data_IF_838949423352
#
_entry.id   IF_838949423352
#
_cell.length_a   1.000
_cell.length_b   1.000
_cell.length_c   1.000
_cell.angle_alpha   90.00
_cell.angle_beta   90.00
_cell.angle_gamma   90.00
#
_symmetry.space_group_name_H-M   'P 1'
#
loop_
_entity.id
_entity.type
_entity.pdbx_description
1 polymer ?
#
# COMPACT_ATOMS: atom_id res chain seq x y z
N UNK A 1 34.64 8.55 -7.08
CA UNK A 1 33.14 8.62 -6.76
C UNK A 1 32.37 8.76 -8.46
N UNK A 2 31.80 7.36 -9.03
CA UNK A 2 31.01 7.46 -9.93
C UNK A 2 29.53 8.76 -9.35
N UNK A 3 29.71 10.09 -10.16
CA UNK A 3 28.30 10.15 -10.43
C UNK A 3 27.32 9.45 -10.61
N UNK A 4 26.16 8.71 -10.00
CA UNK A 4 25.15 8.54 -9.99
C UNK A 4 24.51 9.47 -11.55
N UNK A 5 24.90 8.62 -12.26
CA UNK A 5 23.66 9.52 -13.90
C UNK A 5 22.42 9.39 -13.21
N UNK A 6 21.52 10.66 -13.03
CA UNK A 6 19.91 10.35 -12.44
C UNK A 6 19.67 10.24 -13.57
N UNK A 7 19.28 8.67 -13.35
CA UNK A 7 18.18 7.75 -13.77
C UNK A 7 17.07 8.50 -14.26
N UNK A 8 16.47 8.95 -15.65
CA UNK A 8 15.23 9.41 -15.73
C UNK A 8 13.86 8.53 -15.45
N UNK A 9 12.94 8.97 -14.59
CA UNK A 9 11.60 8.52 -13.82
C UNK A 9 11.68 7.31 -15.34
N UNK A 10 10.66 6.32 -15.37
CA UNK A 10 9.41 5.82 -15.86
C UNK A 10 8.58 6.12 -16.04
N UNK A 11 8.11 6.26 -17.75
CA UNK A 11 6.84 7.30 -17.92
C UNK A 11 6.03 6.29 -18.23
N UNK A 12 5.10 5.96 -17.07
CA UNK A 12 3.51 4.79 -17.43
C UNK A 12 2.77 5.97 -18.13
N UNK A 13 2.15 5.65 -19.84
CA UNK A 13 1.75 6.25 -20.66
C UNK A 13 0.26 5.46 -21.40
N UNK A 14 -0.12 6.49 -21.45
CA UNK A 14 -1.68 6.07 -22.15
C UNK A 14 -1.09 4.62 -23.24
N UNK A 15 -0.01 4.47 -23.76
CA UNK A 15 0.50 3.57 -24.45
C UNK A 15 0.72 2.01 -24.47
N UNK A 16 1.24 2.09 -22.96
CA UNK A 16 0.91 1.16 -22.54
C UNK A 16 -0.47 0.59 -21.78
N UNK A 17 -1.29 1.53 -21.59
CA UNK A 17 -2.72 0.47 -21.32
C UNK A 17 -3.35 0.69 -22.29
N UNK A 18 -3.25 1.05 -23.87
CA UNK A 18 -3.93 0.56 -24.69
C UNK A 18 -3.53 -0.83 -24.75
N UNK A 19 -2.51 -1.60 -24.09
CA UNK A 19 -1.86 -2.95 -24.68
C UNK A 19 -2.53 -3.57 -22.75
N UNK A 20 -3.65 -3.42 -22.24
CA UNK A 20 -4.64 -4.30 -21.58
C UNK A 20 -5.39 -5.01 -22.44
N UNK A 21 -4.57 -6.30 -21.97
CA UNK A 21 -6.35 -7.78 -22.29
C UNK A 21 -6.69 -7.63 -21.08
N UNK A 22 -8.00 -8.26 -20.95
CA UNK A 22 -8.77 -8.72 -20.14
C UNK A 22 -8.17 -10.20 -20.29
N UNK A 23 -7.75 -10.55 -18.97
CA UNK A 23 -6.61 -12.10 -19.37
C UNK A 23 -7.07 -13.15 -17.52
N UNK A 24 -7.86 -14.31 -17.57
CA UNK A 24 -8.09 -14.63 -16.39
C UNK A 24 -6.23 -14.77 -15.75
N UNK A 25 -5.53 -14.94 -16.00
CA UNK A 25 -4.06 -15.11 -15.98
C UNK A 25 -3.95 -13.21 -15.26
N UNK A 26 -4.74 -12.47 -14.84
CA UNK A 26 -4.36 -11.11 -14.29
C UNK A 26 -5.38 -10.70 -13.78
N UNK A 27 -6.76 -11.99 -13.46
CA UNK A 27 -7.95 -11.34 -13.09
C UNK A 27 -8.16 -12.33 -11.80
N UNK A 28 -8.16 -11.71 -10.65
CA UNK A 28 -8.60 -12.38 -9.78
C UNK A 28 -9.83 -12.98 -8.91
N UNK A 29 -9.46 -13.96 -8.55
CA UNK A 29 -11.31 -14.78 -8.63
C UNK A 29 -12.33 -13.42 -7.72
N UNK A 30 -13.29 -14.10 -7.90
CA UNK A 30 -14.38 -13.70 -7.36
C UNK A 30 -14.57 -13.99 -5.66
N UNK A 31 -14.25 -12.70 -4.94
CA UNK A 31 -14.28 -13.27 -3.41
C UNK A 31 -15.65 -13.56 -2.95
N UNK A 32 -15.58 -14.86 -2.54
CA UNK A 32 -16.58 -15.74 -1.47
C UNK A 32 -16.45 -14.69 -0.22
N UNK A 33 -17.82 -14.27 0.14
CA UNK A 33 -17.96 -14.02 1.51
C UNK A 33 -17.82 -14.54 2.88
N UNK A 34 -18.13 -16.34 2.42
CA UNK A 34 -17.78 -17.33 3.44
C UNK A 34 -16.24 -17.29 3.80
N UNK A 35 -15.03 -16.37 3.07
CA UNK A 35 -13.88 -17.05 3.27
C UNK A 35 -13.08 -15.62 3.76
N UNK A 36 -14.13 -14.55 4.64
CA UNK A 36 -13.51 -13.73 4.88
C UNK A 36 -14.01 -13.56 6.07
N UNK A 37 -14.24 -14.28 7.15
CA UNK A 37 -14.06 -14.06 8.54
C UNK A 37 -13.79 -12.16 9.07
N UNK A 38 -14.93 -11.51 9.69
CA UNK A 38 -14.00 -10.43 10.56
C UNK A 38 -13.06 -10.38 11.27
N UNK A 39 -11.92 -9.98 11.48
CA UNK A 39 -10.90 -9.84 12.28
C UNK A 39 -11.53 -9.24 13.53
N UNK A 40 -12.05 -8.14 13.28
CA UNK A 40 -12.18 -7.14 14.48
C UNK A 40 -14.11 -6.75 14.35
N UNK A 41 -14.91 -7.66 15.08
CA UNK A 41 -16.30 -7.28 14.75
C UNK A 41 -16.84 -5.72 15.10
N UNK A 42 -16.31 -5.16 15.64
CA UNK A 42 -16.77 -3.86 15.37
C UNK A 42 -15.53 -2.73 15.11
N UNK A 43 -14.96 -3.61 14.14
CA UNK A 43 -13.76 -2.43 13.31
C UNK A 43 -13.39 -2.61 11.88
N UNK A 44 -13.26 -1.92 11.23
CA UNK A 44 -13.22 -2.01 9.97
C UNK A 44 -11.71 -2.17 9.49
N UNK A 45 -10.73 -3.09 9.40
CA UNK A 45 -9.75 -3.19 8.77
C UNK A 45 -9.38 -2.75 7.14
N UNK A 46 -8.22 -2.10 7.16
CA UNK A 46 -8.05 -2.03 5.71
C UNK A 46 -6.72 -1.97 5.36
N UNK A 47 -5.72 -1.78 4.41
CA UNK A 47 -4.44 -1.65 4.34
C UNK A 47 -3.52 -2.34 5.22
N UNK A 48 -3.22 -3.68 5.00
CA UNK A 48 -1.84 -4.64 5.84
C UNK A 48 -0.75 -4.04 5.12
N UNK A 49 0.26 -4.48 5.88
CA UNK A 49 1.20 -4.87 5.48
C UNK A 49 2.55 -5.80 6.97
N UNK A 50 3.21 -6.60 6.67
CA UNK A 50 3.88 -7.02 7.76
C UNK A 50 5.11 -6.07 8.51
N UNK A 51 4.91 -6.60 9.49
CA UNK A 51 6.38 -6.20 10.08
C UNK A 51 7.50 -6.90 9.27
N UNK A 52 8.48 -6.19 8.69
CA UNK A 52 9.59 -6.97 7.75
C UNK A 52 10.44 -7.21 8.98
N UNK A 53 11.57 -8.45 8.57
CA UNK A 53 12.91 -8.18 8.89
C UNK A 53 14.21 -7.74 7.84
N UNK A 54 15.04 -7.50 8.13
CA UNK A 54 16.26 -6.71 7.45
C UNK A 54 16.44 -7.58 6.08
N UNK A 55 16.18 -9.02 5.82
CA UNK A 55 15.93 -9.03 4.27
C UNK A 55 14.50 -9.06 3.73
N UNK A 56 13.37 -8.25 4.25
CA UNK A 56 12.87 -8.47 3.78
C UNK A 56 11.19 -9.41 4.14
N UNK A 57 11.84 -10.45 4.72
CA UNK A 57 10.51 -11.54 4.91
C UNK A 57 9.98 -10.94 6.28
N UNK A 58 9.10 -11.70 6.24
CA UNK A 58 7.94 -11.10 7.49
C UNK A 58 8.29 -11.50 8.91
N UNK A 59 8.52 -10.73 9.93
CA UNK A 59 9.02 -10.90 11.19
C UNK A 59 8.33 -12.24 11.78
N UNK A 60 8.41 -12.97 12.37
CA UNK A 60 7.80 -14.05 13.29
C UNK A 60 8.35 -14.22 14.94
N UNK A 61 7.61 -13.82 15.71
CA UNK A 61 7.79 -13.77 17.25
C UNK A 61 7.05 -14.81 17.82
N UNK A 62 7.61 -16.00 18.53
CA UNK A 62 6.93 -17.11 19.27
C UNK A 62 5.89 -18.42 18.11
N UNK A 63 6.48 -18.26 16.72
CA UNK A 63 5.57 -19.05 15.53
C UNK A 63 4.47 -17.86 14.91
N UNK A 64 4.26 -16.71 15.52
CA UNK A 64 3.29 -16.07 14.61
C UNK A 64 4.10 -15.00 13.74
N UNK A 65 3.55 -14.41 12.61
CA UNK A 65 3.82 -13.39 12.07
C UNK A 65 3.20 -12.11 12.58
N UNK A 66 4.19 -11.20 12.93
CA UNK A 66 3.66 -9.88 13.00
C UNK A 66 3.30 -9.19 11.64
N UNK A 67 2.10 -8.51 11.73
CA UNK A 67 1.39 -7.86 10.89
C UNK A 67 0.43 -6.22 11.44
N UNK A 68 0.59 -5.55 10.31
CA UNK A 68 0.41 -3.85 10.98
C UNK A 68 -1.40 -4.05 10.34
N UNK A 69 -2.18 -2.88 10.16
CA UNK A 69 -3.38 -2.92 9.56
C UNK A 69 -4.02 -1.53 9.74
N UNK A 70 -4.27 -0.75 8.70
CA UNK A 70 -5.19 0.21 8.83
C UNK A 70 -6.46 -0.26 9.97
N UNK A 71 -7.19 0.51 11.22
CA UNK A 71 -8.05 0.40 11.29
C UNK A 71 -8.94 1.66 11.88
N UNK A 72 -10.65 1.48 11.74
CA UNK A 72 -11.44 2.73 12.36
C UNK A 72 -12.54 1.88 12.86
N UNK A 73 -13.54 2.50 13.95
CA UNK A 73 -14.79 1.49 14.38
C UNK A 73 -15.35 1.82 13.39
N UNK A 74 -16.34 0.48 12.96
CA UNK A 74 -17.84 0.48 12.11
C UNK A 74 -18.36 2.10 12.64
N UNK A 75 -18.70 2.59 11.40
CA UNK A 75 -19.15 3.93 10.92
C UNK A 75 -20.69 4.05 10.44
N UNK A 76 -21.15 4.58 10.10
CA UNK A 76 -22.53 4.87 8.73
C UNK A 76 -21.89 4.82 7.59
N UNK A 77 -21.14 5.24 6.68
CA UNK A 77 -20.55 5.50 5.67
C UNK A 77 -19.24 4.61 5.64
N UNK A 78 -18.67 3.99 4.95
CA UNK A 78 -17.41 3.45 5.04
C UNK A 78 -16.49 4.47 4.85
N UNK A 79 -16.29 5.56 4.05
CA UNK A 79 -15.33 6.36 3.64
C UNK A 79 -14.86 6.78 4.76
N UNK A 80 -16.07 7.08 5.93
CA UNK A 80 -15.50 7.88 7.26
C UNK A 80 -14.13 7.30 7.96
N UNK A 81 -14.37 6.04 8.01
CA UNK A 81 -13.40 5.12 8.01
C UNK A 81 -12.00 6.35 8.02
N UNK A 82 -11.67 6.86 7.36
CA UNK A 82 -10.46 7.43 6.57
C UNK A 82 -10.20 8.88 7.60
N UNK A 83 -11.04 9.20 7.95
CA UNK A 83 -11.03 10.32 9.33
C UNK A 83 -10.87 9.86 10.34
N UNK A 84 -11.15 8.43 11.06
CA UNK A 84 -10.96 7.84 12.11
C UNK A 84 -9.43 6.67 12.02
N UNK A 85 -8.83 6.85 10.91
CA UNK A 85 -7.61 5.94 11.00
C UNK A 85 -6.79 6.02 12.10
N UNK A 86 -6.49 4.12 12.54
CA UNK A 86 -5.39 4.33 13.42
C UNK A 86 -4.92 3.11 13.27
N UNK A 87 -3.58 2.87 12.95
CA UNK A 87 -2.47 1.56 12.68
C UNK A 87 -2.51 0.65 14.30
N UNK A 88 -3.25 -0.55 13.69
CA UNK A 88 -3.09 -1.40 14.73
C UNK A 88 -2.24 -2.60 14.44
N UNK A 89 -1.83 -3.67 15.73
CA UNK A 89 -0.77 -4.60 15.58
C UNK A 89 -1.37 -5.60 15.20
N UNK A 90 -1.20 -6.23 14.61
CA UNK A 90 -1.58 -8.05 14.57
C UNK A 90 -0.81 -9.33 14.57
N UNK A 91 -1.40 -10.39 15.25
CA UNK A 91 -0.31 -11.87 14.88
C UNK A 91 -1.63 -12.32 14.05
N UNK A 92 -0.84 -13.16 13.27
CA UNK A 92 -1.09 -14.27 12.24
C UNK A 92 -0.30 -15.39 12.60
N UNK A 93 -0.97 -16.71 12.70
CA UNK A 93 -0.71 -18.06 13.13
C UNK A 93 -1.53 -19.06 12.27
N UNK A 94 -1.11 -18.97 10.71
CA UNK A 94 -1.77 -20.29 9.61
C UNK A 94 -3.00 -18.99 9.20
N UNK A 95 -4.06 -19.63 9.19
CA UNK A 95 -5.19 -18.74 8.62
C UNK A 95 -5.33 -17.68 9.65
N UNK A 96 -5.05 -18.23 11.05
CA UNK A 96 -5.83 -17.09 12.06
C UNK A 96 -5.59 -15.79 12.34
N UNK A 97 -5.97 -14.90 12.65
CA UNK A 97 -5.61 -13.51 13.08
C UNK A 97 -5.89 -13.03 14.48
N UNK A 98 -5.17 -12.88 15.03
CA UNK A 98 -5.24 -11.87 16.89
C UNK A 98 -5.25 -10.66 16.74
N UNK A 99 -6.27 -10.06 16.92
CA UNK A 99 -5.59 -8.34 17.38
C UNK A 99 -4.90 -8.18 18.43
N UNK A 100 -3.94 -7.61 18.64
CA UNK A 100 -3.29 -7.23 19.66
C UNK A 100 -3.27 -5.75 19.99
N UNK A 101 -3.96 -5.12 19.63
CA UNK A 101 -4.29 -3.79 19.94
C UNK A 101 -3.68 -2.22 18.61
N UNK A 102 -4.11 -1.49 18.66
CA UNK A 102 -3.42 0.00 18.72
C UNK A 102 -2.08 0.33 18.88
N UNK A 103 -1.23 0.36 17.67
CA UNK A 103 0.57 0.49 17.81
C UNK A 103 1.07 1.68 18.43
N UNK A 104 0.24 2.53 18.49
CA UNK A 104 0.54 3.54 19.34
C UNK A 104 -0.59 4.24 20.37
N UNK A 105 -0.14 4.99 21.30
CA UNK A 105 -0.86 5.60 22.21
C UNK A 105 -1.70 6.87 21.14
N UNK A 106 -3.28 6.62 22.19
CA UNK A 106 -4.14 8.34 21.50
C UNK A 106 -3.40 9.16 21.51
N UNK A 107 -3.22 10.10 20.38
CA UNK A 107 -2.85 11.59 20.49
C UNK A 107 -1.17 10.75 20.22
N UNK A 108 -0.23 10.07 20.12
CA UNK A 108 1.24 10.31 19.77
C UNK A 108 1.50 10.40 18.49
N UNK A 109 0.64 10.33 17.29
CA UNK A 109 0.96 10.83 15.96
C UNK A 109 1.03 12.27 16.15
N UNK A 110 1.85 12.72 15.54
CA UNK A 110 1.54 14.21 15.07
C UNK A 110 0.72 14.59 14.05
N UNK A 111 0.15 13.61 13.51
CA UNK A 111 -1.17 13.99 12.79
C UNK A 111 -2.94 13.84 13.88
N UNK A 112 -3.46 13.81 12.88
CA UNK A 112 -5.04 13.62 13.16
C UNK A 112 -5.56 12.26 13.25
N UNK A 113 -4.72 11.80 12.22
CA UNK A 113 -5.31 10.18 11.58
C UNK A 113 -3.62 9.69 10.95
N UNK A 114 -3.69 8.17 11.09
CA UNK A 114 -2.37 7.70 11.06
C UNK A 114 -2.63 6.76 9.76
N UNK A 115 -2.30 6.77 8.89
CA UNK A 115 -2.59 6.27 7.16
C UNK A 115 -0.93 5.53 7.06
N UNK A 116 -1.86 4.54 6.04
CA UNK A 116 -0.69 3.41 5.45
C UNK A 116 0.82 3.15 5.55
N UNK A 117 1.10 2.63 5.56
CA UNK A 117 2.96 2.63 5.52
C UNK A 117 3.59 1.37 5.87
N UNK A 118 4.91 0.98 5.99
CA UNK A 118 5.84 0.13 6.50
C UNK A 118 6.17 0.14 7.70
N UNK A 119 6.77 -1.38 8.01
CA UNK A 119 7.63 -1.32 9.47
C UNK A 119 8.83 -2.32 9.07
N UNK A 120 9.33 -1.91 10.30
CA UNK A 120 10.89 -2.97 10.23
C UNK A 120 11.44 -3.21 11.33
N UNK A 121 11.85 -4.49 11.76
CA UNK A 121 12.04 -5.16 13.15
C UNK A 121 13.56 -4.65 12.94
N UNK A 122 14.21 -3.92 14.47
CA UNK A 122 15.67 -3.48 14.03
C UNK A 122 16.24 -4.42 14.95
N UNK A 123 17.85 -4.35 14.72
CA UNK A 123 18.45 -5.78 15.33
C UNK A 123 18.46 -5.29 17.30
N UNK A 124 18.49 -4.21 17.76
CA UNK A 124 18.02 -3.91 19.05
C UNK A 124 16.64 -4.06 19.56
N UNK A 125 15.51 -4.67 18.85
CA UNK A 125 14.33 -5.41 19.19
C UNK A 125 13.43 -3.89 19.52
N UNK A 126 13.74 -3.02 18.48
CA UNK A 126 12.55 -1.82 18.22
C UNK A 126 11.92 -2.07 16.54
N UNK A 127 10.68 -1.80 16.55
CA UNK A 127 10.17 -1.82 15.12
C UNK A 127 10.18 -0.24 15.00
N UNK A 128 10.93 -0.10 13.46
CA UNK A 128 10.66 1.35 12.94
C UNK A 128 9.40 1.30 12.01
N UNK A 129 8.70 1.47 12.81
CA UNK A 129 7.37 1.81 11.61
C UNK A 129 7.17 3.63 10.77
N UNK A 130 6.67 3.16 10.00
CA UNK A 130 7.12 4.29 8.69
C UNK A 130 5.50 4.66 8.38
N UNK A 131 5.15 6.24 8.65
CA UNK A 131 3.94 6.27 8.01
C UNK A 131 3.64 7.32 7.92
N UNK A 132 1.95 7.68 7.44
CA UNK A 132 1.69 8.59 6.69
C UNK A 132 0.85 9.44 8.19
N UNK A 133 1.46 10.80 8.58
CA UNK A 133 0.49 11.63 9.59
C UNK A 133 0.36 12.44 8.64
N UNK A 134 -1.08 12.29 8.63
CA UNK A 134 -2.65 13.35 7.79
C UNK A 134 -3.12 14.14 9.33
N UNK A 135 -3.19 15.36 8.47
CA UNK A 135 -3.63 15.88 9.24
C UNK A 135 -2.72 16.91 10.01
N UNK A 136 -3.56 17.69 11.34
CA UNK A 136 -2.38 17.82 12.15
C UNK A 136 -3.27 17.25 14.32
N UNK A 137 -2.74 17.42 14.99
CA UNK A 137 -3.31 17.05 16.17
C UNK A 137 -4.11 17.64 16.38
N UNK A 138 -5.14 17.43 17.18
CA UNK A 138 -6.29 18.55 17.67
C UNK A 138 -6.89 19.48 16.75
N UNK A 139 -6.69 19.34 15.43
CA UNK A 139 -7.60 20.35 14.39
C UNK A 139 -8.76 19.76 14.34
N UNK A 140 -9.80 20.46 13.85
CA UNK A 140 -11.21 20.28 13.55
C UNK A 140 -11.93 21.33 12.55
N UNK A 141 -12.57 21.20 11.40
CA UNK A 141 -12.14 20.11 10.73
C UNK A 141 -11.07 19.65 10.60
N UNK A 142 -10.80 17.78 10.33
CA UNK A 142 -9.52 17.29 9.72
C UNK A 142 -9.08 18.06 7.94
N UNK A 143 -7.84 18.20 7.90
CA UNK A 143 -7.00 18.72 6.99
C UNK A 143 -6.85 17.64 6.42
N UNK A 144 -5.99 17.49 5.19
CA UNK A 144 -5.35 16.61 4.34
C UNK A 144 -3.66 16.76 4.26
N UNK A 145 -3.14 17.34 5.13
CA UNK A 145 -1.70 17.09 4.93
C UNK A 145 -0.62 16.26 5.52
N UNK A 146 -0.43 15.85 4.21
CA UNK A 146 0.91 14.44 4.81
C UNK A 146 1.94 14.63 4.81
N UNK A 147 2.47 13.99 5.43
CA UNK A 147 3.63 13.84 6.18
C UNK A 147 4.16 12.18 6.54
N UNK A 148 5.76 11.66 5.89
CA UNK A 148 5.96 10.98 6.51
C UNK A 148 6.78 10.70 7.78
N UNK A 149 6.31 10.10 8.87
CA UNK A 149 6.55 9.72 10.17
C UNK A 149 7.40 8.73 10.57
N UNK A 150 8.35 8.60 11.00
CA UNK A 150 8.66 7.23 11.90
C UNK A 150 8.35 6.93 13.39
N UNK A 151 8.00 6.23 13.95
CA UNK A 151 8.23 6.20 14.90
C UNK A 151 8.80 4.67 15.26
N UNK A 152 9.58 4.71 16.26
CA UNK A 152 10.16 3.48 16.94
C UNK A 152 9.94 3.16 18.16
N UNK A 153 8.74 2.03 18.49
CA UNK A 153 8.41 1.76 19.96
C UNK A 153 9.21 0.44 20.07
N UNK A 154 9.72 0.05 21.12
CA UNK A 154 10.09 -1.07 21.80
C UNK A 154 9.49 -2.07 21.21
N UNK A 155 9.58 -3.34 20.90
CA UNK A 155 8.77 -4.54 20.76
C UNK A 155 9.10 -5.31 22.17
N UNK A 156 7.97 -5.94 22.90
CA UNK A 156 8.01 -6.74 23.79
C UNK A 156 7.30 -7.75 23.83
N UNK A 157 8.04 -9.26 23.55
CA UNK A 157 7.74 -10.20 23.88
C UNK A 157 7.51 -11.00 25.07
N UNK A 158 6.59 -11.58 26.07
CA UNK A 158 7.10 -11.94 26.87
C UNK A 158 5.90 -13.37 27.11
N UNK A 159 6.72 -14.53 26.96
CA UNK A 159 5.85 -15.62 26.15
C UNK A 159 4.59 -15.72 25.06
N UNK A 160 3.82 -15.46 25.29
CA UNK A 160 2.78 -15.43 24.38
C UNK A 160 1.93 -13.88 24.09
N UNK A 161 2.42 -13.13 24.67
CA UNK A 161 2.19 -11.21 24.91
C UNK A 161 3.73 -10.96 23.90
N UNK A 162 2.76 -10.45 23.04
CA UNK A 162 3.40 -9.38 22.03
C UNK A 162 2.81 -7.93 22.23
N UNK A 163 3.30 -7.21 21.96
CA UNK A 163 3.17 -5.37 21.83
C UNK A 163 3.84 -4.85 21.45
N UNK A 164 3.77 -3.50 20.99
CA UNK A 164 4.90 -2.32 20.67
C UNK A 164 4.89 -1.68 22.25
N UNK A 165 5.50 -0.60 22.34
CA UNK A 165 6.17 0.31 23.28
C UNK A 165 4.77 1.63 22.92
N UNK A 166 3.57 1.97 23.71
CA UNK A 166 2.76 2.51 23.13
C UNK A 166 3.06 4.16 23.49
N UNK A 167 4.56 4.61 24.03
CA UNK A 167 5.36 5.63 24.58
C UNK A 167 6.30 6.01 23.66
N UNK A 168 6.24 5.77 22.32
CA UNK A 168 7.34 5.43 21.29
C UNK A 168 7.43 7.27 20.86
N UNK A 169 8.47 7.53 20.41
CA UNK A 169 8.48 9.08 19.90
C UNK A 169 8.24 8.88 18.33
N UNK A 170 7.54 9.71 17.76
CA UNK A 170 7.40 10.23 16.65
C UNK A 170 7.99 11.05 16.19
N UNK A 171 8.56 11.02 14.94
CA UNK A 171 9.43 12.19 14.09
C UNK A 171 9.35 12.16 12.80
N UNK A 172 8.80 13.29 12.33
CA UNK A 172 8.56 13.52 11.05
C UNK A 172 10.18 13.52 10.11
N UNK A 173 9.94 12.53 8.99
CA UNK A 173 11.41 12.38 8.24
C UNK A 173 10.94 13.56 7.31
N UNK A 174 10.01 13.21 6.28
CA UNK A 174 10.13 13.77 4.99
C UNK A 174 8.88 14.05 4.94
N UNK A 175 8.51 15.58 4.12
CA UNK A 175 7.42 16.10 3.20
C UNK A 175 7.66 16.34 1.85
N UNK A 176 6.74 16.60 1.28
CA UNK A 176 7.16 17.03 0.17
C UNK A 176 7.74 18.21 -0.35
N UNK A 177 8.39 18.76 -1.13
CA UNK A 177 9.58 19.80 -1.16
C UNK A 177 8.84 20.71 -1.84
N UNK A 178 7.50 20.60 -2.46
CA UNK A 178 7.08 21.52 -3.40
C UNK A 178 8.20 22.08 -5.13
N UNK A 179 8.98 21.08 -5.15
CA UNK A 179 9.42 21.38 -6.83
C UNK A 179 9.36 20.17 -7.35
N UNK A 180 10.19 18.77 -6.77
CA UNK A 180 10.04 17.56 -7.44
C UNK A 180 8.87 16.91 -7.51
N UNK A 181 8.29 17.16 -6.09
CA UNK A 181 6.89 16.79 -5.69
C UNK A 181 6.11 17.73 -5.08
N UNK A 182 5.05 17.72 -5.11
CA UNK A 182 3.62 18.74 -5.17
C UNK A 182 3.28 18.19 -3.18
N UNK A 183 3.10 19.49 -3.11
CA UNK A 183 2.08 19.59 -1.50
C UNK A 183 1.03 18.72 -1.72
N UNK A 184 0.93 18.05 -0.45
CA UNK A 184 -0.24 17.21 -0.88
C UNK A 184 -0.86 17.70 0.52
N UNK A 185 -1.55 19.27 0.61
CA UNK A 185 -2.07 19.46 2.00
C UNK A 185 -3.96 19.96 1.94
N UNK A 186 -4.55 19.61 0.23
CA UNK A 186 -5.61 19.70 0.26
C UNK A 186 -6.20 18.58 0.35
N UNK A 187 -7.92 18.22 0.71
CA UNK A 187 -8.77 17.51 0.68
C UNK A 187 -9.11 16.54 -0.75
N UNK A 188 -9.79 17.84 -1.68
CA UNK A 188 -10.47 17.49 -2.57
C UNK A 188 -10.11 18.24 -3.76
N UNK A 189 -9.14 17.95 -4.95
CA UNK A 189 -9.32 18.65 -5.78
C UNK A 189 -10.34 18.44 -7.03
N UNK A 190 -10.29 18.80 -7.88
CA UNK A 190 -10.51 18.43 -9.47
C UNK A 190 -10.43 16.75 -9.50
N UNK A 191 -10.84 16.25 -10.73
CA UNK A 191 -10.32 15.08 -10.91
C UNK A 191 -8.91 15.79 -11.55
N UNK A 192 -8.28 14.42 -11.30
CA UNK A 192 -6.83 14.36 -11.89
C UNK A 192 -5.99 15.37 -10.82
N UNK A 193 -6.59 15.95 -9.90
CA UNK A 193 -5.68 16.94 -9.15
C UNK A 193 -5.52 16.94 -7.57
N UNK A 194 -6.15 15.37 -7.62
CA UNK A 194 -6.03 14.69 -5.97
C UNK A 194 -4.30 14.49 -5.46
N UNK A 195 -3.66 15.03 -5.06
CA UNK A 195 -2.35 14.91 -4.67
C UNK A 195 -2.03 14.17 -3.73
N UNK A 196 -0.75 13.29 -3.55
CA UNK A 196 -0.14 12.36 -2.91
C UNK A 196 1.09 12.79 -2.13
N UNK A 197 1.17 12.54 -0.89
CA UNK A 197 3.26 11.96 -0.47
C UNK A 197 2.78 11.70 0.21
N UNK A 198 2.23 9.96 0.45
CA UNK A 198 1.91 9.36 1.38
C UNK A 198 2.03 8.08 1.22
N UNK A 199 2.07 6.91 2.09
CA UNK A 199 2.06 5.25 1.83
C UNK A 199 3.69 5.07 1.92
N UNK A 200 4.77 5.39 2.69
CA UNK A 200 6.02 4.85 2.86
C UNK A 200 6.34 3.31 2.84
N UNK A 201 6.36 3.15 1.71
CA UNK A 201 7.22 1.53 1.72
C UNK A 201 8.82 1.45 1.55
N UNK A 202 9.18 0.84 2.79
CA UNK A 202 10.29 1.11 3.14
C UNK A 202 11.16 -0.85 2.71
N UNK A 203 12.28 -0.38 1.68
CA UNK A 203 13.33 -1.27 0.75
C UNK A 203 14.48 -0.84 1.40
N UNK A 204 15.31 -2.38 1.94
CA UNK A 204 16.78 -1.87 1.67
C UNK A 204 17.14 -2.74 0.52
N UNK A 205 18.16 -1.26 -0.20
CA UNK A 205 18.34 -1.97 -0.84
C UNK A 205 19.70 -3.71 -1.14
N UNK A 206 19.91 -4.40 -1.46
CA UNK A 206 20.65 -5.76 -1.06
C UNK A 206 21.97 -5.41 -1.90
N UNK A 207 22.28 -4.12 -3.28
CA UNK A 207 23.42 -3.81 -3.84
C UNK A 207 24.18 -2.61 -3.10
N UNK A 208 23.69 -1.77 -2.17
CA UNK A 208 24.45 -1.01 -1.43
C UNK A 208 24.03 -0.91 0.08
N UNK A 209 23.33 -1.73 0.52
CA UNK A 209 22.58 -2.16 2.31
C UNK A 209 22.44 -0.80 2.82
N UNK A 210 21.61 -0.18 2.24
CA UNK A 210 20.93 1.04 2.73
C UNK A 210 19.45 1.04 2.31
N UNK A 211 18.65 2.18 3.59
CA UNK A 211 17.46 1.67 3.37
C UNK A 211 16.49 2.96 2.53
N UNK A 212 15.81 2.84 1.87
CA UNK A 212 15.22 3.72 0.57
C UNK A 212 13.67 3.69 1.51
N UNK A 213 12.97 5.08 1.32
CA UNK A 213 11.70 5.04 1.32
C UNK A 213 10.40 5.05 -0.30
N UNK A 214 9.56 4.25 -0.48
CA UNK A 214 9.07 4.36 -1.70
C UNK A 214 8.08 5.07 -1.04
N UNK A 215 7.38 6.31 -2.04
CA UNK A 215 6.38 7.07 -1.52
C UNK A 215 5.68 7.17 -2.66
N UNK A 216 3.58 7.37 -2.33
CA UNK A 216 3.00 7.79 -2.99
C UNK A 216 2.94 9.10 -2.94
N UNK A 217 3.26 9.43 -4.86
CA UNK A 217 3.69 11.08 -4.50
C UNK A 217 3.14 11.90 -5.86
N UNK A 218 2.45 12.98 -5.61
CA UNK A 218 2.56 13.50 -7.02
C UNK A 218 3.57 14.68 -7.61
N UNK A 219 3.67 14.63 -8.85
CA UNK A 219 4.66 15.64 -9.66
C UNK A 219 4.37 16.60 -10.22
N UNK A 220 5.21 17.74 -10.21
CA UNK A 220 4.55 19.09 -10.53
C UNK A 220 5.09 19.32 -12.32
N UNK A 221 5.57 17.97 -12.73
CA UNK A 221 5.82 18.25 -14.29
C UNK A 221 4.32 18.40 -14.95
N UNK A 222 3.47 17.45 -14.29
CA UNK A 222 1.99 17.56 -15.09
C UNK A 222 0.94 18.11 -14.10
N UNK A 223 0.36 19.24 -14.20
CA UNK A 223 -0.44 20.00 -13.00
C UNK A 223 -1.77 19.27 -12.96
N UNK A 224 -1.90 18.30 -13.94
CA UNK A 224 -2.76 16.82 -13.79
C UNK A 224 -2.81 15.26 -13.92
N UNK A 225 -3.33 14.42 -13.00
CA UNK A 225 -2.94 12.99 -13.65
C UNK A 225 -1.17 12.62 -13.37
N UNK A 226 -1.00 13.76 -12.71
CA UNK A 226 0.84 13.47 -12.38
C UNK A 226 1.15 12.41 -11.00
N UNK A 227 0.26 11.47 -10.99
CA UNK A 227 0.91 10.05 -10.08
C UNK A 227 2.15 10.28 -10.01
N UNK A 228 2.65 9.58 -8.74
CA UNK A 228 4.08 9.61 -9.40
C UNK A 228 4.50 7.93 -8.33
N UNK A 229 5.55 7.74 -8.16
CA UNK A 229 6.25 6.25 -7.33
C UNK A 229 7.76 7.96 -6.94
N UNK A 230 7.66 8.29 -5.84
CA UNK A 230 8.51 9.13 -5.06
C UNK A 230 9.99 8.06 -4.55
N UNK A 231 11.14 8.03 -4.63
CA UNK A 231 11.75 7.46 -3.99
C UNK A 231 12.72 7.94 -2.68
N UNK A 232 12.97 8.29 -1.37
CA UNK A 232 13.73 8.71 -0.72
C UNK A 232 14.81 7.44 -0.18
N UNK A 233 15.79 8.47 0.10
CA UNK A 233 17.02 7.64 0.44
C UNK A 233 17.98 7.73 1.69
N UNK A 234 18.65 7.04 2.99
CA UNK A 234 19.30 7.20 4.07
C UNK A 234 20.76 7.85 3.46
N UNK A 235 21.12 8.79 3.97
CA UNK A 235 22.90 8.91 3.87
C UNK A 235 23.15 9.69 5.12
N UNK A 236 24.01 9.31 6.24
CA UNK A 236 24.71 9.92 7.33
C UNK A 236 23.40 9.52 8.57
N UNK A 237 22.36 8.62 8.24
CA UNK A 237 21.44 8.79 9.15
C UNK A 237 20.22 9.59 8.64
N UNK A 238 20.61 10.59 7.83
CA UNK A 238 19.62 12.06 7.25
C UNK A 238 18.72 11.20 5.50
N UNK A 239 17.37 11.22 6.06
CA UNK A 239 16.42 10.89 4.99
C UNK A 239 16.74 12.31 3.54
N UNK A 240 16.59 11.68 2.53
CA UNK A 240 16.64 12.63 1.33
C UNK A 240 15.55 12.79 0.30
N UNK A 241 15.31 13.53 -0.54
CA UNK A 241 14.08 13.22 -1.87
C UNK A 241 15.21 12.90 -3.08
N UNK A 242 14.84 11.64 -3.69
CA UNK A 242 15.58 11.46 -4.92
C UNK A 242 14.21 11.54 -5.77
N UNK A 243 14.98 11.05 -7.10
CA UNK A 243 14.10 11.36 -8.32
C UNK A 243 13.12 10.39 -8.27
N UNK A 244 11.99 10.71 -9.29
CA UNK A 244 10.70 9.61 -9.04
C UNK A 244 11.44 8.59 -9.73
N UNK A 245 10.95 6.84 -9.09
CA UNK A 245 10.73 5.66 -9.94
C UNK A 245 9.80 5.68 -11.18
N UNK A 246 8.84 6.36 -11.01
CA UNK A 246 7.80 6.18 -12.16
C UNK A 246 6.70 7.49 -12.06
N UNK A 247 6.30 7.97 -13.20
CA UNK A 247 5.54 8.90 -13.17
C UNK A 247 4.47 8.58 -14.24
N UNK A 248 3.17 8.54 -13.55
CA UNK A 248 1.82 7.91 -14.62
C UNK A 248 1.66 9.61 -15.01
N UNK A 249 1.87 9.47 -16.44
CA UNK A 249 1.92 10.87 -17.57
C UNK A 249 0.41 11.46 -17.95
N UNK A 250 -0.31 11.87 -17.25
CA UNK A 250 -1.40 12.66 -17.90
C UNK A 250 -2.47 11.28 -17.75
N UNK A 251 -2.19 10.16 -17.25
CA UNK A 251 -2.85 9.39 -17.13
C UNK A 251 -3.49 8.45 -15.81
N UNK A 252 -3.31 9.12 -14.51
CA UNK A 252 -3.39 8.57 -13.61
C UNK A 252 -3.03 9.48 -12.37
N UNK A 253 -3.43 10.05 -11.17
CA UNK A 253 -3.14 10.93 -9.82
C UNK A 253 -2.44 10.22 -8.94
N UNK A 254 -3.03 8.60 -8.40
CA UNK A 254 -2.85 8.07 -7.37
C UNK A 254 -1.67 6.46 -7.61
N UNK A 255 -0.83 6.22 -7.10
CA UNK A 255 0.08 4.86 -7.28
C UNK A 255 0.33 4.82 -6.03
N UNK A 256 -0.51 4.05 -5.57
CA UNK A 256 -0.98 4.02 -3.39
C UNK A 256 0.00 2.68 -3.28
N UNK A 257 0.84 2.57 -2.04
CA UNK A 257 1.39 1.56 -1.33
C UNK A 257 2.61 0.77 -2.23
N UNK A 258 3.18 1.72 -2.57
CA UNK A 258 4.51 1.37 -3.87
C UNK A 258 5.12 0.44 -2.60
N UNK A 259 5.58 -0.70 -3.12
CA UNK A 259 6.58 -1.38 -2.49
C UNK A 259 7.30 -2.18 -3.72
N UNK A 260 8.67 -2.57 -3.50
CA UNK A 260 9.68 -3.31 -3.83
C UNK A 260 9.61 -4.96 -3.10
N UNK A 261 10.04 -5.96 -4.26
CA UNK A 261 10.45 -7.16 -3.66
C UNK A 261 11.92 -7.31 -4.90
N UNK A 262 13.07 -7.95 -4.19
CA UNK A 262 13.95 -8.44 -5.62
C UNK A 262 13.70 -9.74 -5.94
N UNK A 263 13.19 -10.13 -7.04
CA UNK A 263 13.32 -11.81 -7.52
C UNK A 263 14.20 -11.92 -8.83
N UNK A 264 14.65 -13.13 -8.59
CA UNK A 264 15.84 -13.06 -9.52
C UNK A 264 16.79 -12.57 -9.90
N UNK A 265 17.35 -11.77 -8.67
CA UNK A 265 18.19 -10.52 -9.22
C UNK A 265 17.76 -9.37 -10.06
N UNK A 266 16.23 -9.19 -9.96
CA UNK A 266 15.91 -8.19 -10.27
C UNK A 266 14.87 -7.54 -9.56
N UNK A 267 14.48 -5.98 -9.72
CA UNK A 267 13.72 -5.30 -8.62
C UNK A 267 12.23 -5.08 -9.14
N UNK A 268 11.73 -5.51 -8.42
CA UNK A 268 10.20 -5.45 -9.32
C UNK A 268 9.09 -4.75 -8.11
N UNK A 269 8.92 -3.25 -8.95
CA UNK A 269 7.97 -2.35 -7.91
C UNK A 269 6.63 -3.00 -8.27
N UNK A 270 6.10 -2.73 -7.53
CA UNK A 270 4.68 -3.10 -7.27
C UNK A 270 3.55 -1.27 -6.54
N UNK A 271 2.67 -1.17 -6.86
CA UNK A 271 1.31 0.11 -6.54
C UNK A 271 0.05 -0.71 -6.93
N UNK A 272 -1.04 -0.07 -5.93
CA UNK A 272 -1.97 0.17 -6.04
C UNK A 272 -2.50 0.82 -7.01
N UNK A 273 -3.88 1.23 -7.59
CA UNK A 273 -4.38 2.08 -8.24
C UNK A 273 -5.99 1.74 -8.60
N UNK A 274 -6.96 2.99 -8.09
CA UNK A 274 -8.31 2.73 -8.64
C UNK A 274 -8.74 3.13 -9.78
N UNK A 275 -9.92 2.31 -10.44
CA UNK A 275 -10.40 2.71 -11.99
C UNK A 275 -10.75 4.28 -12.48
N UNK A 276 -11.22 4.65 -10.96
CA UNK A 276 -12.05 5.80 -10.83
C UNK A 276 -10.60 7.26 -10.87
N UNK A 277 -9.89 6.65 -10.95
CA UNK A 277 -8.26 7.98 -10.90
C UNK A 277 -7.24 8.07 -11.82
N UNK A 278 -8.49 6.81 -13.07
CA UNK A 278 -7.14 7.09 -14.09
C UNK A 278 -7.99 8.35 -15.30
N UNK A 279 -7.37 8.57 -15.90
CA UNK A 279 -8.01 9.90 -17.25
C UNK A 279 -7.95 9.16 -18.49
N UNK A 280 -9.13 8.79 -18.88
CA UNK A 280 -10.39 8.93 -18.80
C UNK A 280 -10.66 8.25 -17.17
N UNK A 281 -11.72 8.14 -16.58
CA UNK A 281 -12.25 7.66 -15.31
C UNK A 281 -12.65 6.10 -15.72
N UNK A 282 -11.94 4.91 -15.47
CA UNK A 282 -12.30 3.76 -15.74
C UNK A 282 -12.17 2.92 -16.63
N UNK A 283 -11.14 3.95 -17.42
CA UNK A 283 -10.25 3.49 -18.48
C UNK A 283 -9.51 2.26 -18.44
N UNK A 284 -8.48 2.02 -17.00
CA UNK A 284 -8.03 0.59 -16.33
C UNK A 284 -8.72 0.04 -15.33
N UNK A 285 -8.90 -1.06 -14.90
CA UNK A 285 -9.45 -1.92 -14.03
C UNK A 285 -8.71 -1.11 -12.15
N UNK A 286 -9.89 -1.55 -11.19
CA UNK A 286 -9.43 -1.28 -10.48
C UNK A 286 -8.02 -2.28 -10.12
N UNK A 287 -6.80 -2.24 -9.50
CA UNK A 287 -5.69 -3.48 -9.43
C UNK A 287 -4.25 -3.42 -8.95
N UNK A 288 -3.71 -4.34 -9.38
CA UNK A 288 -1.77 -4.47 -8.87
C UNK A 288 -1.14 -3.68 -9.83
N UNK A 289 -0.48 -2.63 -10.28
CA UNK A 289 0.43 -2.71 -10.73
C UNK A 289 1.59 -2.63 -10.94
N UNK A 290 2.48 -2.79 -11.78
CA UNK A 290 3.80 -3.08 -11.62
C UNK A 290 4.77 -2.56 -12.89
N UNK A 291 6.26 -2.50 -12.29
CA UNK A 291 7.34 -2.32 -13.12
C UNK A 291 8.51 -3.79 -12.80
N UNK A 292 9.25 -3.60 -13.37
CA UNK A 292 10.68 -4.83 -13.71
C UNK A 292 12.22 -3.39 -13.63
N UNK A 293 12.92 -3.69 -12.74
CA UNK A 293 14.55 -3.10 -13.43
C UNK A 293 15.53 -3.93 -13.43
N UNK A 294 16.66 -3.10 -14.09
CA UNK A 294 17.83 -4.56 -13.18
C UNK A 294 18.72 -3.73 -11.84
N UNK A 295 18.11 -2.49 -11.42
CA UNK A 295 18.18 -1.70 -10.36
C UNK A 295 17.44 -0.73 -9.51
N UNK A 296 17.75 -0.20 -8.12
CA UNK A 296 16.57 0.16 -7.85
C UNK A 296 16.39 1.33 -8.30
N UNK A 297 17.29 2.11 -9.19
CA UNK A 297 16.89 3.46 -9.86
C UNK A 297 16.22 3.42 -11.15
N UNK A 298 16.68 1.66 -11.56
CA UNK A 298 15.79 1.32 -13.11
C UNK A 298 17.17 1.17 -14.18
N UNK A 299 16.64 1.06 -15.66
CA UNK A 299 15.27 1.62 -16.14
C UNK A 299 14.14 0.60 -16.08
N UNK A 300 13.17 1.26 -15.11
CA UNK A 300 11.54 0.66 -15.15
C UNK A 300 11.07 0.19 -16.39
N UNK A 301 10.31 -0.90 -16.47
CA UNK A 301 9.75 -1.43 -17.36
C UNK A 301 8.75 -1.86 -17.10
N UNK A 302 7.55 -1.72 -17.66
CA UNK A 302 5.77 -2.10 -17.37
C UNK A 302 5.81 -3.26 -17.44
N UNK A 303 5.28 -4.50 -16.10
CA UNK A 303 5.40 -5.64 -16.45
C UNK A 303 3.65 -6.01 -17.04
N UNK A 304 4.25 -7.34 -17.74
CA UNK A 304 2.74 -7.46 -19.25
C UNK A 304 2.67 -6.13 -19.89
N UNK A 305 3.76 -5.57 -20.39
CA UNK A 305 3.68 -4.81 -21.11
C UNK A 305 2.85 -3.46 -20.81
N UNK A 306 1.48 -3.69 -20.23
CA UNK A 306 0.95 -2.47 -19.42
C UNK A 306 1.15 -1.87 -18.57
N UNK A 307 1.56 -2.59 -17.90
CA UNK A 307 1.46 -2.28 -16.13
C UNK A 307 1.09 -3.18 -15.13
N UNK A 308 -0.46 -3.93 -15.55
CA UNK A 308 -1.01 -4.53 -15.03
C UNK A 308 -0.61 -5.96 -14.70
N UNK A 309 -0.57 -6.16 -12.94
CA UNK A 309 -0.38 -7.51 -12.52
C UNK A 309 -1.49 -8.46 -12.06
N UNK A 310 -2.32 -7.48 -11.58
CA UNK A 310 -3.61 -7.91 -10.91
C UNK A 310 -4.63 -7.18 -11.19
N UNK A 311 -5.92 -7.65 -11.76
CA UNK A 311 -7.21 -7.00 -11.49
C UNK A 311 -8.10 -7.14 -11.13
N UNK A 312 -9.24 -6.92 -9.98
CA UNK A 312 -10.68 -7.44 -9.85
C UNK A 312 -11.22 -8.35 -10.93
N UNK A 313 -11.81 -8.59 -10.33
CA UNK A 313 -12.73 -9.31 -12.00
C UNK A 313 -14.30 -8.55 -12.12
N UNK A 314 -14.30 -8.58 -13.48
CA UNK A 314 -15.44 -7.26 -14.12
C UNK A 314 -16.56 -7.56 -13.18
N UNK A 315 -17.19 -8.44 -12.82
CA UNK A 315 -18.33 -9.08 -12.16
C UNK A 315 -18.48 -7.94 -10.83
N UNK A 316 -16.78 -7.65 -9.87
CA UNK A 316 -16.58 -7.45 -8.91
C UNK A 316 -15.63 -6.18 -8.61
N UNK A 317 -15.48 -4.99 -9.58
CA UNK A 317 -14.56 -4.22 -10.10
C UNK A 317 -13.88 -3.80 -8.90
N UNK A 318 -14.50 -3.62 -7.67
CA UNK A 318 -14.14 -3.00 -6.28
C UNK A 318 -13.72 -3.55 -5.58
N UNK A 319 -13.95 -5.26 -5.41
CA UNK A 319 -14.04 -6.03 -4.32
C UNK A 319 -12.87 -6.03 -3.60
N UNK A 320 -11.64 -6.05 -4.03
CA UNK A 320 -10.66 -5.60 -3.14
C UNK A 320 -9.80 -4.80 -3.68
N UNK A 321 -8.92 -4.34 -2.60
CA UNK A 321 -7.67 -2.81 -2.83
C UNK A 321 -6.43 -3.33 -1.64
N UNK A 322 -5.87 -2.69 -2.22
CA UNK A 322 -4.44 -2.04 -1.60
C UNK A 322 -3.18 -3.63 -1.63
N UNK A 323 -3.33 -4.20 -2.67
CA UNK A 323 -2.12 -5.26 -2.69
C UNK A 323 -1.09 -4.74 -2.37
N UNK A 324 -0.73 -5.87 -1.50
CA UNK A 324 1.03 -6.19 -1.16
C UNK A 324 1.53 -7.14 -1.60
N UNK A 325 2.59 -7.26 -2.40
CA UNK A 325 2.84 -8.46 -3.03
C UNK A 325 4.58 -8.89 -1.69
N UNK A 326 4.63 -10.04 -1.04
CA UNK A 326 5.27 -10.37 -0.16
C UNK A 326 6.67 -11.06 -0.89
N UNK A 327 7.58 -11.25 -0.42
CA UNK A 327 9.16 -11.81 -0.99
C UNK A 327 9.07 -13.08 -1.36
N UNK A 328 7.71 -13.98 -1.42
CA UNK A 328 7.24 -15.41 -1.74
C UNK A 328 5.98 -15.18 -2.64
N UNK A 329 5.89 -14.11 -3.37
CA UNK A 329 5.07 -13.71 -4.02
C UNK A 329 3.53 -14.20 -3.65
N UNK A 330 3.13 -14.14 -2.79
CA UNK A 330 2.02 -13.93 -1.85
C UNK A 330 1.64 -12.66 -1.79
N UNK A 331 0.60 -12.13 -2.46
CA UNK A 331 -0.40 -11.08 -2.38
C UNK A 331 -1.67 -11.20 -1.53
N UNK A 332 -1.30 -10.10 -0.50
CA UNK A 332 -2.02 -9.40 0.49
C UNK A 332 -3.13 -8.60 -0.10
N UNK A 333 -4.31 -8.43 0.74
CA UNK A 333 -5.29 -7.13 0.48
C UNK A 333 -6.26 -7.06 1.58
N UNK A 334 -7.19 -6.15 1.60
CA UNK A 334 -8.34 -6.09 1.97
C UNK A 334 -9.36 -6.29 1.08
N UNK A 335 -10.26 -6.91 1.87
CA UNK A 335 -12.10 -7.17 1.07
C UNK A 335 -12.55 -5.30 1.36
N UNK A 336 -12.97 -4.74 0.06
CA UNK A 336 -13.06 -3.68 -0.32
C UNK A 336 -15.14 -3.81 -0.55
N UNK A 337 -15.42 -2.99 -1.68
CA UNK A 337 -16.80 -3.14 -1.90
C UNK A 337 -16.81 -4.15 -2.66
N UNK A 338 -17.90 -4.88 -2.34
CA UNK A 338 -18.84 -6.26 -3.00
C UNK A 338 -19.93 -6.28 -3.44
N UNK A 339 -20.40 -6.91 -4.18
CA UNK A 339 -21.92 -6.68 -5.02
C UNK A 339 -22.65 -5.16 -5.56
N UNK A 340 -21.54 -4.66 -6.49
CA UNK A 340 -21.93 -3.37 -7.14
C UNK A 340 -21.90 -3.37 -8.07
N UNK A 341 -22.95 -4.31 -9.06
CA UNK A 341 -23.45 -4.15 -10.46
C UNK A 341 -23.89 -2.77 -10.79
N UNK A 342 -23.04 -2.42 -11.35
CA UNK A 342 -23.46 -0.91 -12.12
C UNK A 342 -23.01 0.39 -11.98
N UNK A 343 -22.82 0.26 -10.22
CA UNK A 343 -22.40 1.18 -9.58
C UNK A 343 -21.42 1.67 -8.49
N UNK A 344 -21.22 2.53 -8.51
CA UNK A 344 -20.02 2.61 -7.28
C UNK A 344 -20.76 3.32 -5.97
N UNK A 345 -20.45 1.91 -4.94
CA UNK A 345 -20.52 1.87 -3.66
C UNK A 345 -20.04 3.05 -2.86
N UNK A 346 -18.78 3.61 -3.31
CA UNK A 346 -18.62 4.68 -2.29
C UNK A 346 -19.28 5.94 -2.44
N UNK A 347 -19.98 6.20 -3.71
CA UNK A 347 -20.85 7.74 -3.53
C UNK A 347 -22.41 7.04 -3.27
N UNK A 348 -22.89 5.59 -2.89
CA UNK A 348 -24.05 5.21 -2.60
C UNK A 348 -24.44 5.48 -1.25
N UNK A 349 -25.71 5.36 -0.56
CA UNK A 349 -26.14 5.52 0.35
C UNK A 349 -25.27 4.82 1.54
N UNK A 350 -25.02 5.29 2.82
CA UNK A 350 -24.48 4.14 4.12
C UNK A 350 -25.19 3.33 4.02
N UNK A 351 -26.53 3.29 4.28
CA UNK A 351 -26.35 1.57 4.71
C UNK A 351 -26.17 0.47 3.20
N UNK A 352 -26.59 0.95 2.55
CA UNK A 352 -25.88 0.40 0.77
C UNK A 352 -24.71 0.13 0.91
N UNK A 353 -23.88 1.49 1.01
CA UNK A 353 -22.62 1.03 0.67
C UNK A 353 -21.99 0.17 2.57
N UNK A 354 -22.53 0.30 3.07
CA UNK A 354 -21.76 -0.57 4.34
C UNK A 354 -22.40 -2.01 4.02
N UNK A 355 -23.39 -2.79 3.52
CA UNK A 355 -23.73 -3.84 3.27
C UNK A 355 -22.72 -4.37 2.40
N UNK A 356 -22.38 -3.54 1.26
CA UNK A 356 -21.30 -4.05 0.44
C UNK A 356 -19.50 -4.08 0.82
N UNK A 357 -19.70 -3.05 2.21
CA UNK A 357 -17.83 -3.38 2.03
C UNK A 357 -17.65 -4.25 3.30
N UNK A 358 -16.30 -4.89 2.48
CA UNK A 358 -15.99 -6.26 3.69
C UNK A 358 -15.18 -5.56 5.00
N UNK A 359 -14.48 -4.79 4.56
CA UNK A 359 -13.89 -4.12 5.99
C UNK A 359 -12.98 -5.37 6.43
N UNK A 360 -12.52 -6.35 6.44
CA UNK A 360 -11.51 -6.90 6.60
C UNK A 360 -10.27 -7.78 5.37
N UNK A 361 -9.32 -8.60 6.17
CA UNK A 361 -8.59 -9.22 5.02
C UNK A 361 -9.44 -10.08 4.14
N UNK A 362 -8.71 -9.34 2.61
CA UNK A 362 -9.23 -11.08 1.16
C UNK A 362 -8.70 -11.86 1.58
N UNK A 363 -8.76 -12.79 0.62
CA UNK A 363 -8.37 -14.44 0.70
C UNK A 363 -6.65 -13.80 0.21
N UNK A 364 -5.92 -14.75 0.43
CA UNK A 364 -5.26 -14.25 0.44
C UNK A 364 -4.33 -15.21 -1.37
N UNK A 365 -3.51 -14.26 -2.44
CA UNK A 365 -3.50 -15.13 -3.53
C UNK A 365 -2.03 -14.94 -3.59
N UNK A 366 -1.94 -16.09 -5.04
CA UNK A 366 0.33 -16.20 -5.32
C UNK A 366 0.53 -15.71 -6.79
N UNK A 367 0.90 -15.25 -7.14
CA UNK A 367 2.01 -14.60 -8.55
C UNK A 367 3.20 -15.46 -8.74
N UNK A 368 3.16 -15.67 -10.14
CA UNK A 368 4.20 -16.20 -10.49
C UNK A 368 4.75 -14.56 -11.62
N UNK A 369 6.40 -15.02 -11.40
CA UNK A 369 6.67 -14.11 -12.31
C UNK A 369 7.90 -14.65 -13.35
N UNK A 370 7.98 -13.90 -13.97
CA UNK A 370 8.92 -14.71 -14.95
C UNK A 370 9.43 -13.95 -16.02
N UNK A 371 10.51 -13.23 -16.12
CA UNK A 371 10.68 -12.08 -16.78
C UNK A 371 9.93 -10.32 -16.23
N UNK A 372 9.49 -10.13 -17.80
CA UNK A 372 8.10 -8.99 -17.61
C UNK A 372 6.82 -9.75 -17.10
N UNK A 373 6.88 -11.26 -17.70
CA UNK A 373 5.34 -12.03 -17.52
C UNK A 373 5.17 -11.83 -16.24
N UNK A 374 4.09 -11.99 -15.29
CA UNK A 374 3.14 -11.98 -14.26
C UNK A 374 2.19 -12.69 -14.88
N UNK A 375 1.22 -14.06 -13.12
CA UNK A 375 0.23 -14.24 -13.46
C UNK A 375 -0.03 -14.27 -12.07
N UNK A 376 -1.44 -14.80 -11.94
CA UNK A 376 -2.24 -15.22 -10.95
C UNK A 376 -2.14 -16.72 -10.85
N UNK A 377 -1.74 -17.51 -9.87
CA UNK A 377 -1.59 -18.65 -9.48
C UNK A 377 -3.13 -19.68 -9.11
N UNK A 378 -4.08 -20.13 -10.02
CA UNK A 378 -4.98 -20.60 -9.52
C UNK A 378 -5.33 -21.06 -8.35
N UNK A 379 -6.23 -20.53 -7.47
CA UNK A 379 -6.57 -21.60 -6.51
C UNK A 379 -6.19 -23.15 -6.58
N UNK A 380 -5.93 -23.68 -6.23
CA UNK A 380 -6.04 -25.60 -5.96
C UNK A 380 -7.46 -25.51 -5.63
N UNK A 381 -7.77 -25.95 -6.68
CA UNK A 381 -9.37 -26.03 -6.34
C UNK A 381 -9.86 -27.41 -5.25
N UNK A 382 -10.35 -27.23 -4.01
CA UNK A 382 -10.85 -28.13 -2.62
C UNK A 382 -11.27 -29.15 -4.11
N UNK A 383 -9.88 -30.37 -3.95
CA UNK A 383 -11.10 -31.59 -4.52
C UNK A 383 -11.84 -31.92 -3.00
N UNK A 384 -12.90 -31.94 -3.49
CA UNK A 384 -14.53 -32.36 -3.20
C UNK A 384 -13.90 -34.09 -3.44
N UNK A 385 -13.21 -34.90 -2.08
CA UNK A 385 -13.20 -35.85 -2.17
C UNK A 385 -14.67 -36.25 -1.98
N UNK A 386 -14.97 -37.87 -3.14
CA UNK A 386 -16.19 -38.23 -3.36
C UNK A 386 -17.02 -38.96 -2.34
#
# INVERSE_FOLDING_TARGET
>A
MKRMSAARPARWTRRHLDLLVDAAATTAPVIDPAAMPRILPDHDLWDLWPVQEEDGSTCVIGGQELWMALSAPILGHPEERHDRARIRLLAKDGDSWTDLGHAFADGASPGSREWSGSAIRRPDDTVSVFYTAAGRRGEAPPTFRQRVVEARPALVADGRRILLDPGAEHRELLRSDGHMYLPAEELTGAPGRIRAFRDPGWFRDPADGRDYLLIAASVAEDDRFGGAIALAGTRDGAWSLLPPLVVAEGINHELERPHIIVHGSRYHLFFSTQRHTFHPADFAPTGLYGFVAPSLTGPYEPLNGSGLVLANPRAEPDQAYAWLVLPDLHVVSFANYRSSPGGDLRSAQADQARAGFGGTVAPILKLTLNGTATSVVPAEGRRTSP
#
